data_IF_609179272737
#
_entry.id   IF_609179272737
#
_cell.length_a   1.000
_cell.length_b   1.000
_cell.length_c   1.000
_cell.angle_alpha   90.00
_cell.angle_beta   90.00
_cell.angle_gamma   90.00
#
_symmetry.space_group_name_H-M   'P 1'
#
loop_
_entity.id
_entity.type
_entity.pdbx_description
1 polymer ?
#
# COMPACT_ATOMS: atom_id res chain seq x y z
N UNK A 1 -13.65 13.27 -5.63
CA UNK A 1 -14.75 12.52 -6.43
C UNK A 1 -14.48 11.14 -6.95
N UNK A 2 -13.35 11.52 -8.17
CA UNK A 2 -12.80 10.15 -8.87
C UNK A 2 -11.68 9.20 -7.62
N UNK A 3 -10.84 9.68 -6.48
CA UNK A 3 -10.15 9.00 -5.47
C UNK A 3 -11.31 7.85 -4.58
N UNK A 4 -12.09 8.64 -4.52
CA UNK A 4 -13.12 7.99 -3.18
C UNK A 4 -13.79 6.61 -3.93
N UNK A 5 -13.92 6.96 -5.49
CA UNK A 5 -15.04 5.99 -6.11
C UNK A 5 -13.68 4.48 -6.97
N UNK A 6 -12.63 4.83 -6.69
CA UNK A 6 -10.84 3.75 -7.39
C UNK A 6 -11.35 3.62 -5.70
N UNK A 7 -10.74 4.31 -4.99
CA UNK A 7 -10.88 3.18 -3.06
C UNK A 7 -11.48 2.31 -2.73
N UNK A 8 -13.17 2.43 -3.26
CA UNK A 8 -14.43 1.80 -2.90
C UNK A 8 -14.01 0.31 -4.33
N UNK A 9 -14.12 0.80 -5.66
CA UNK A 9 -13.93 -0.36 -6.49
C UNK A 9 -12.70 -0.94 -6.03
N UNK A 10 -11.41 -0.88 -5.58
CA UNK A 10 -10.14 -1.28 -5.44
C UNK A 10 -10.02 -2.41 -4.11
N UNK A 11 -11.13 -2.22 -3.33
CA UNK A 11 -11.41 -3.03 -2.31
C UNK A 11 -11.63 -4.11 -2.32
N UNK A 12 -11.38 -5.49 -1.11
CA UNK A 12 -11.66 -6.57 -1.55
C UNK A 12 -13.03 -6.82 -1.39
N UNK A 13 -13.78 -6.05 -1.18
CA UNK A 13 -15.27 -6.93 -1.60
C UNK A 13 -15.53 -6.65 -2.97
N UNK A 14 -15.24 -5.56 -3.39
CA UNK A 14 -15.30 -5.36 -4.85
C UNK A 14 -14.79 -6.03 -5.80
N UNK A 15 -13.10 -6.81 -5.54
CA UNK A 15 -12.96 -7.58 -6.15
C UNK A 15 -13.35 -9.23 -5.97
N UNK A 16 -13.96 -9.39 -5.15
CA UNK A 16 -14.58 -10.67 -4.42
C UNK A 16 -15.54 -10.64 -5.65
N UNK A 17 -16.41 -9.64 -5.79
CA UNK A 17 -17.81 -9.29 -7.03
C UNK A 17 -17.24 -9.32 -7.93
N UNK A 18 -16.29 -8.89 -8.83
CA UNK A 18 -15.19 -9.03 -9.77
C UNK A 18 -15.10 -10.43 -9.87
N UNK A 19 -14.68 -11.15 -9.34
CA UNK A 19 -14.13 -12.54 -9.08
C UNK A 19 -15.39 -13.63 -9.55
N UNK A 20 -16.35 -13.47 -8.75
CA UNK A 20 -18.02 -13.57 -8.57
C UNK A 20 -18.11 -13.50 -9.83
N UNK A 21 -18.20 -12.84 -10.63
CA UNK A 21 -18.74 -12.60 -11.99
C UNK A 21 -17.91 -13.15 -13.10
N UNK A 22 -16.37 -13.39 -13.28
CA UNK A 22 -15.29 -13.99 -13.88
C UNK A 22 -15.61 -15.26 -13.99
N UNK A 23 -15.70 -15.68 -12.67
CA UNK A 23 -16.31 -17.31 -12.91
C UNK A 23 -17.91 -17.49 -12.91
N UNK A 24 -18.53 -16.75 -12.90
CA UNK A 24 -19.78 -17.04 -14.03
C UNK A 24 -19.45 -16.90 -15.36
N UNK A 25 -18.73 -16.29 -15.94
CA UNK A 25 -18.68 -15.71 -17.52
C UNK A 25 -17.82 -17.33 -17.62
N UNK A 26 -16.96 -17.86 -17.02
CA UNK A 26 -16.22 -19.44 -17.08
C UNK A 26 -17.49 -20.63 -17.38
N UNK A 27 -17.76 -20.25 -16.26
CA UNK A 27 -19.44 -21.67 -16.50
C UNK A 27 -20.24 -21.57 -17.77
N UNK A 28 -20.25 -20.43 -17.92
CA UNK A 28 -21.17 -20.38 -19.23
C UNK A 28 -20.65 -20.36 -20.38
N UNK A 29 -19.31 -20.08 -20.64
CA UNK A 29 -18.44 -20.37 -21.75
C UNK A 29 -18.08 -21.72 -22.00
N UNK A 30 -17.89 -22.69 -20.99
CA UNK A 30 -17.75 -23.69 -20.83
C UNK A 30 -19.47 -24.36 -21.05
N UNK A 31 -20.50 -23.89 -20.44
CA UNK A 31 -21.97 -24.87 -20.94
C UNK A 31 -22.32 -24.05 -22.49
N UNK A 32 -21.09 -23.51 -23.25
CA UNK A 32 -22.50 -22.60 -24.14
C UNK A 32 -23.41 -22.14 -24.23
N UNK A 33 -23.71 -21.34 -23.55
CA UNK A 33 -25.05 -20.97 -22.79
C UNK A 33 -24.80 -19.40 -23.56
N UNK A 34 -25.27 -18.91 -24.79
CA UNK A 34 -25.42 -18.26 -25.43
C UNK A 34 -26.52 -16.73 -24.86
N UNK A 35 -25.66 -15.88 -23.94
CA UNK A 35 -26.15 -14.89 -23.05
C UNK A 35 -25.65 -13.41 -23.90
N UNK A 36 -26.83 -12.42 -23.76
CA UNK A 36 -26.69 -11.23 -24.47
C UNK A 36 -25.82 -10.66 -23.98
N UNK A 37 -25.15 -10.45 -22.53
CA UNK A 37 -24.45 -9.39 -22.44
C UNK A 37 -23.53 -10.89 -21.20
N UNK A 38 -22.04 -11.05 -21.64
CA UNK A 38 -20.82 -11.46 -20.72
C UNK A 38 -20.65 -10.96 -19.15
N UNK A 39 -20.98 -11.71 -18.18
CA UNK A 39 -20.68 -11.12 -17.14
C UNK A 39 -19.62 -10.88 -16.84
N UNK A 40 -18.43 -11.14 -17.28
CA UNK A 40 -16.56 -11.02 -17.60
C UNK A 40 -17.02 -9.17 -17.34
N UNK A 41 -17.72 -8.58 -18.32
CA UNK A 41 -17.77 -7.38 -18.27
C UNK A 41 -17.99 -6.64 -17.00
N UNK A 42 -18.56 -7.38 -15.90
CA UNK A 42 -18.31 -6.88 -14.31
C UNK A 42 -16.86 -6.31 -13.92
N UNK A 43 -16.31 -7.85 -14.31
CA UNK A 43 -15.17 -7.85 -13.62
C UNK A 43 -14.04 -6.82 -14.54
N UNK A 44 -14.08 -6.70 -15.75
CA UNK A 44 -13.53 -5.58 -16.35
C UNK A 44 -14.10 -4.29 -15.96
N UNK A 45 -14.68 -4.14 -15.32
CA UNK A 45 -15.18 -2.78 -15.17
C UNK A 45 -15.13 -2.46 -13.05
N UNK A 46 -15.02 -3.35 -12.73
CA UNK A 46 -14.73 -3.57 -11.12
C UNK A 46 -13.49 -3.87 -11.02
N UNK A 47 -12.76 -4.03 -11.33
CA UNK A 47 -11.20 -4.81 -11.21
C UNK A 47 -10.61 -3.60 -12.39
N UNK A 48 -10.35 -3.84 -13.92
CA UNK A 48 -10.18 -2.41 -14.80
C UNK A 48 -9.94 -1.07 -14.08
N UNK A 49 -11.42 -0.43 -14.01
CA UNK A 49 -11.33 0.76 -13.58
C UNK A 49 -10.02 1.38 -12.39
N UNK A 50 -9.75 0.60 -11.42
CA UNK A 50 -8.74 1.19 -10.42
C UNK A 50 -7.50 1.10 -11.19
N UNK A 51 -6.75 0.11 -12.46
CA UNK A 51 -6.15 -0.28 -13.12
C UNK A 51 -5.45 0.53 -14.05
N UNK A 52 -6.79 1.16 -14.74
CA UNK A 52 -6.62 2.03 -15.09
C UNK A 52 -6.54 3.73 -14.84
N UNK A 53 -7.10 3.68 -13.94
CA UNK A 53 -6.92 5.34 -12.74
C UNK A 53 -5.67 5.08 -12.71
N UNK A 54 -4.82 4.16 -12.01
CA UNK A 54 -3.39 4.23 -11.60
C UNK A 54 -2.55 4.35 -12.44
N UNK A 55 -2.83 3.45 -14.03
CA UNK A 55 -1.78 3.37 -15.02
C UNK A 55 -1.46 5.46 -15.49
N UNK A 56 -3.15 5.81 -15.49
CA UNK A 56 -2.79 7.17 -16.20
C UNK A 56 -2.60 8.35 -15.57
N UNK A 57 -2.49 7.92 -14.00
CA UNK A 57 -1.93 8.85 -13.18
C UNK A 57 -0.58 8.99 -13.00
N UNK A 58 0.04 8.09 -12.70
CA UNK A 58 1.79 7.44 -13.04
C UNK A 58 1.42 8.32 -14.60
N UNK A 59 1.28 8.11 -15.40
CA UNK A 59 1.58 8.90 -16.49
C UNK A 59 1.90 10.19 -16.50
N UNK A 60 0.37 11.23 -16.00
CA UNK A 60 0.78 12.08 -15.49
C UNK A 60 1.52 12.90 -15.02
N UNK A 61 1.65 12.37 -13.92
CA UNK A 61 2.44 12.78 -12.31
C UNK A 61 4.23 12.16 -12.10
N UNK A 62 4.59 10.94 -12.87
CA UNK A 62 5.54 10.96 -13.18
C UNK A 62 6.76 11.12 -13.80
N UNK A 63 7.68 11.30 -13.90
CA UNK A 63 9.04 11.43 -14.77
C UNK A 63 9.33 10.42 -15.41
N UNK A 64 10.19 10.83 -16.99
CA UNK A 64 11.08 9.93 -17.34
C UNK A 64 10.42 8.14 -16.93
N UNK A 65 11.34 7.26 -16.72
CA UNK A 65 11.37 5.61 -17.25
C UNK A 65 9.87 5.35 -15.89
N UNK A 66 10.03 6.21 -14.65
CA UNK A 66 9.10 5.72 -13.42
C UNK A 66 7.45 5.67 -14.54
N UNK A 67 6.98 6.14 -15.40
CA UNK A 67 5.38 6.22 -16.42
C UNK A 67 5.86 4.90 -16.57
N UNK A 68 7.05 4.26 -16.89
CA UNK A 68 6.18 3.07 -17.63
C UNK A 68 6.67 1.97 -16.53
N UNK A 69 4.90 1.85 -15.83
CA UNK A 69 4.90 0.69 -14.96
C UNK A 69 4.18 -0.46 -15.51
N UNK A 70 4.11 -1.68 -14.38
CA UNK A 70 3.17 -2.43 -14.86
C UNK A 70 2.05 -2.67 -15.04
N UNK A 71 1.21 -1.26 -14.34
CA UNK A 71 -0.28 -0.98 -14.27
C UNK A 71 -0.18 -0.84 -15.91
N UNK A 72 0.72 -0.05 -16.09
CA UNK A 72 0.63 0.58 -17.78
C UNK A 72 0.78 -0.48 -18.72
N UNK A 73 1.25 -1.64 -18.67
CA UNK A 73 1.29 -2.53 -19.74
C UNK A 73 0.26 -3.89 -19.54
N UNK A 74 -0.43 -3.64 -18.22
CA UNK A 74 -1.34 -4.52 -17.98
C UNK A 74 -2.58 -4.01 -18.41
N UNK A 75 -2.86 -2.51 -18.15
CA UNK A 75 -3.62 -1.95 -18.91
C UNK A 75 -3.96 -1.94 -20.57
N UNK A 76 -2.76 -1.98 -21.26
CA UNK A 76 -2.48 -2.19 -22.58
C UNK A 76 -3.50 -3.62 -22.71
N UNK A 77 -2.71 -4.99 -22.08
CA UNK A 77 -2.99 -5.98 -22.06
C UNK A 77 -4.33 -6.19 -22.18
N UNK A 78 -4.90 -5.57 -21.54
CA UNK A 78 -6.53 -5.96 -21.06
C UNK A 78 -7.23 -4.83 -22.15
N UNK A 79 -6.93 -3.89 -22.59
CA UNK A 79 -7.66 -2.91 -23.49
C UNK A 79 -7.52 -3.75 -24.92
N UNK A 80 -6.24 -4.39 -25.07
CA UNK A 80 -6.08 -5.41 -26.49
C UNK A 80 -7.07 -6.38 -26.47
N UNK A 81 -7.44 -7.25 -25.36
CA UNK A 81 -8.12 -8.23 -24.81
C UNK A 81 -9.94 -8.06 -25.54
N UNK A 82 -10.08 -6.74 -24.93
CA UNK A 82 -11.22 -6.11 -25.43
C UNK A 82 -11.79 -5.84 -26.68
N UNK A 83 -10.35 -5.08 -27.27
CA UNK A 83 -10.98 -5.25 -28.67
C UNK A 83 -10.81 -6.63 -29.43
N UNK A 84 -10.21 -7.82 -29.44
CA UNK A 84 -10.30 -8.85 -29.66
C UNK A 84 -11.63 -9.72 -29.39
N UNK A 85 -12.19 -9.13 -28.96
CA UNK A 85 -14.24 -9.62 -28.03
C UNK A 85 -13.57 -10.40 -27.47
N UNK A 86 -12.60 -10.64 -26.57
CA UNK A 86 -12.57 -11.72 -25.68
C UNK A 86 -12.17 -11.12 -24.20
N UNK A 87 -13.20 -10.82 -23.49
CA UNK A 87 -13.90 -10.04 -22.69
C UNK A 87 -13.52 -11.40 -21.05
N UNK A 88 -13.42 -12.58 -21.30
CA UNK A 88 -12.92 -12.99 -20.41
C UNK A 88 -11.78 -12.70 -20.32
N UNK A 89 -10.66 -12.75 -21.12
CA UNK A 89 -9.23 -12.61 -20.44
C UNK A 89 -8.94 -11.10 -20.11
N UNK A 90 -9.74 -9.93 -20.55
CA UNK A 90 -9.51 -8.69 -20.33
C UNK A 90 -9.63 -8.93 -18.65
N UNK A 91 -11.08 -9.51 -17.98
CA UNK A 91 -11.57 -9.29 -16.65
C UNK A 91 -10.47 -10.35 -16.06
N UNK A 92 -9.87 -11.54 -16.28
CA UNK A 92 -8.78 -12.19 -15.64
C UNK A 92 -7.81 -11.16 -15.22
N UNK A 93 -7.48 -11.01 -16.45
CA UNK A 93 -6.27 -9.81 -16.20
C UNK A 93 -6.28 -8.89 -15.17
N UNK A 94 -7.77 -7.94 -15.36
CA UNK A 94 -7.85 -7.07 -14.62
C UNK A 94 -7.90 -7.72 -12.69
N UNK A 95 -8.72 -9.17 -12.77
CA UNK A 95 -8.76 -9.76 -11.48
C UNK A 95 -7.45 -9.87 -11.08
N UNK A 96 -6.78 -10.68 -11.99
CA UNK A 96 -5.72 -10.96 -10.69
C UNK A 96 -4.82 -9.41 -10.33
N UNK A 97 -4.62 -7.99 -11.48
CA UNK A 97 -3.97 -7.53 -10.87
C UNK A 97 -4.49 -6.49 -9.58
N UNK A 98 -5.89 -6.84 -9.96
CA UNK A 98 -6.70 -6.08 -8.25
C UNK A 98 -6.24 -6.84 -7.33
N UNK A 99 -5.89 -8.39 -7.32
CA UNK A 99 -5.42 -9.11 -6.02
C UNK A 99 -4.08 -8.66 -5.73
N UNK A 100 -3.50 -8.92 -6.84
CA UNK A 100 -1.89 -8.44 -6.93
C UNK A 100 -1.55 -6.82 -6.04
N UNK A 101 -2.48 -6.19 -6.08
CA UNK A 101 -2.69 -4.54 -5.50
C UNK A 101 -2.84 -4.76 -4.10
N UNK A 102 -4.36 -5.21 -4.10
CA UNK A 102 -4.67 -5.33 -2.41
C UNK A 102 -3.20 -6.45 -1.78
N UNK A 103 -2.78 -7.50 -2.33
CA UNK A 103 -1.52 -8.01 -1.47
C UNK A 103 -0.39 -7.10 -1.08
N UNK A 104 0.10 -6.36 -1.85
CA UNK A 104 1.11 -5.31 -2.07
C UNK A 104 0.62 -4.12 -1.00
N UNK A 105 -0.64 -3.93 -0.99
CA UNK A 105 -0.74 -2.77 0.07
C UNK A 105 -0.73 -3.31 1.20
N UNK A 106 -1.79 -4.59 1.69
CA UNK A 106 -1.38 -5.42 3.28
C UNK A 106 0.56 -5.34 3.29
N UNK A 107 1.16 -6.59 2.74
CA UNK A 107 2.32 -6.29 2.66
C UNK A 107 3.67 -5.02 3.28
N UNK A 108 3.04 -3.92 2.52
CA UNK A 108 3.43 -2.45 3.17
C UNK A 108 3.16 -1.93 4.20
N UNK A 109 1.91 -2.32 4.60
CA UNK A 109 1.48 -1.65 5.63
C UNK A 109 2.01 -2.94 7.01
N UNK A 110 1.76 -3.62 6.93
CA UNK A 110 2.81 -4.53 7.60
C UNK A 110 4.67 -4.49 7.78
N UNK A 111 5.32 -4.08 7.06
CA UNK A 111 6.33 -3.39 6.83
C UNK A 111 6.27 -2.31 7.54
N UNK A 112 5.67 -1.36 6.95
CA UNK A 112 5.52 0.13 7.86
C UNK A 112 5.44 -0.13 9.53
N UNK A 113 4.37 -0.84 9.87
CA UNK A 113 4.07 -1.16 11.28
C UNK A 113 4.98 -1.87 12.08
N UNK A 114 5.71 -2.53 11.21
CA UNK A 114 7.00 -3.40 12.06
C UNK A 114 8.11 -1.84 12.35
N UNK A 115 8.16 -1.37 11.36
CA UNK A 115 9.12 -0.19 11.56
C UNK A 115 9.05 0.54 12.26
N UNK A 116 7.85 1.45 12.76
CA UNK A 116 6.93 2.30 13.26
C UNK A 116 7.47 1.07 14.83
N UNK A 117 6.87 -0.03 14.61
CA UNK A 117 7.16 -0.47 16.36
C UNK A 117 8.83 -0.10 16.75
N UNK A 118 9.83 -0.14 16.30
CA UNK A 118 10.97 0.23 16.27
C UNK A 118 11.42 1.36 16.48
N UNK A 119 10.96 2.21 16.07
CA UNK A 119 11.28 3.66 15.78
C UNK A 119 10.29 3.96 17.29
N UNK A 120 9.52 3.44 17.54
CA UNK A 120 8.69 3.85 18.86
C UNK A 120 9.52 3.51 20.14
N UNK A 121 10.67 2.44 20.02
CA UNK A 121 11.38 2.05 21.40
C UNK A 121 12.38 3.09 21.61
N UNK A 122 12.45 4.06 21.31
CA UNK A 122 13.84 4.88 21.25
C UNK A 122 12.63 6.05 21.78
N UNK A 123 13.55 6.55 23.31
CA UNK A 123 13.18 7.19 24.13
C UNK A 123 12.57 8.73 23.56
N UNK A 124 11.47 9.24 23.73
CA UNK A 124 10.95 10.80 23.33
C UNK A 124 11.31 11.53 24.28
N UNK A 125 11.77 11.34 25.40
CA UNK A 125 12.19 12.29 26.48
C UNK A 125 13.54 11.69 27.22
N UNK A 126 14.40 13.21 27.56
CA UNK A 126 15.21 12.38 28.17
C UNK A 126 15.38 13.39 29.68
N UNK A 127 16.40 12.51 30.65
CA UNK A 127 16.29 13.18 31.73
C UNK A 127 17.37 14.16 32.26
N UNK A 128 18.09 15.26 31.57
CA UNK A 128 18.82 16.59 32.02
C UNK A 128 19.32 17.01 32.98
N UNK A 129 20.06 17.01 33.60
CA UNK A 129 21.05 17.51 34.87
C UNK A 129 21.26 18.58 34.96
N UNK A 130 20.59 20.23 35.21
CA UNK A 130 20.97 21.19 35.10
C UNK A 130 21.01 21.70 36.98
N UNK A 131 22.33 21.96 37.66
CA UNK A 131 22.56 22.88 38.83
C UNK A 131 22.16 21.73 39.91
N UNK A 132 22.52 20.60 39.26
CA UNK A 132 21.90 19.63 40.08
C UNK A 132 20.43 18.93 40.66
N UNK A 133 19.65 19.15 39.40
CA UNK A 133 18.40 18.78 39.50
C UNK A 133 18.15 18.06 38.46
N UNK A 134 17.54 17.10 38.52
CA UNK A 134 16.81 16.40 37.24
C UNK A 134 15.81 17.06 36.99
N UNK A 135 15.59 17.41 35.36
CA UNK A 135 14.31 17.78 34.53
C UNK A 135 14.45 17.04 33.26
N UNK A 136 13.01 16.89 33.10
CA UNK A 136 12.09 15.87 31.83
C UNK A 136 12.47 16.66 30.41
N UNK A 137 13.29 16.63 29.77
CA UNK A 137 12.89 17.16 28.41
C UNK A 137 13.02 16.61 26.99
N UNK A 138 12.53 17.13 26.11
CA UNK A 138 12.28 16.30 24.60
C UNK A 138 13.56 16.26 24.26
N UNK A 139 13.67 14.65 23.40
CA UNK A 139 15.07 14.28 23.13
C UNK A 139 15.49 15.49 21.75
N UNK A 140 14.69 16.41 21.42
CA UNK A 140 14.95 17.21 20.36
C UNK A 140 15.41 18.48 21.06
N UNK A 141 15.69 18.81 22.10
CA UNK A 141 16.19 19.88 23.05
C UNK A 141 17.72 19.31 24.00
N UNK A 142 17.63 17.95 23.74
CA UNK A 142 19.35 17.54 24.19
C UNK A 142 20.27 18.37 22.76
N UNK A 143 21.28 18.80 23.69
CA UNK A 143 22.34 19.39 23.24
C UNK A 143 23.76 18.62 23.76
N UNK A 144 24.26 18.52 22.92
CA UNK A 144 26.20 18.20 22.75
C UNK A 144 26.19 18.99 24.47
N UNK A 145 27.21 17.96 25.10
CA UNK A 145 27.84 18.91 26.67
C UNK A 145 26.86 18.72 27.72
N UNK A 146 25.08 18.22 27.03
CA UNK A 146 24.47 17.99 28.28
C UNK A 146 24.81 16.67 29.14
N UNK A 147 24.20 16.64 30.39
CA UNK A 147 24.54 15.47 31.22
C UNK A 147 23.01 15.02 31.50
N UNK A 148 22.88 13.80 31.16
CA UNK A 148 21.68 12.96 31.38
C UNK A 148 22.24 12.05 32.69
N UNK A 149 20.55 11.54 33.05
CA UNK A 149 20.82 10.73 34.35
C UNK A 149 19.51 9.82 33.48
N UNK A 150 20.45 8.53 33.34
CA UNK A 150 19.85 7.52 33.17
C UNK A 150 19.24 6.38 34.12
N UNK A 151 18.21 5.60 34.64
CA UNK A 151 17.99 4.82 36.13
C UNK A 151 17.52 3.30 35.21
N UNK A 152 18.16 2.65 36.26
CA UNK A 152 18.01 1.20 35.41
C UNK A 152 16.83 1.00 35.09
N UNK A 153 16.61 0.26 33.99
CA UNK A 153 15.68 -0.31 33.19
C UNK A 153 14.94 0.66 32.41
N UNK A 154 15.55 2.16 32.23
CA UNK A 154 15.32 2.98 31.27
C UNK A 154 16.49 2.91 29.86
N UNK A 155 16.06 3.37 28.58
CA UNK A 155 16.35 3.20 27.49
C UNK A 155 17.25 4.50 27.43
N UNK A 156 18.21 4.67 26.87
CA UNK A 156 19.50 5.84 26.61
C UNK A 156 18.78 6.33 25.30
N UNK A 157 18.48 7.92 25.94
CA UNK A 157 17.58 8.54 24.10
C UNK A 157 18.92 9.07 23.40
N UNK A 158 20.41 9.35 23.61
CA UNK A 158 20.78 9.95 22.38
C UNK A 158 22.34 9.42 22.81
N UNK A 159 23.15 9.06 21.72
CA UNK A 159 24.76 8.77 21.64
C UNK A 159 25.27 9.46 22.68
N UNK A 160 26.06 9.12 23.65
CA UNK A 160 26.90 9.84 24.37
C UNK A 160 28.14 8.77 25.27
N UNK A 161 28.73 9.71 26.19
CA UNK A 161 29.79 8.77 27.02
C UNK A 161 29.19 8.92 28.55
N UNK A 162 29.94 7.54 29.05
CA UNK A 162 29.43 7.12 30.60
C UNK A 162 30.65 7.92 31.43
N UNK A 163 29.65 8.98 32.30
CA UNK A 163 31.11 9.50 33.12
C UNK A 163 31.07 9.32 34.33
N UNK A 164 29.66 8.50 34.89
CA UNK A 164 29.50 8.07 35.92
C UNK A 164 28.37 7.04 35.83
N UNK A 165 28.80 5.86 36.78
CA UNK A 165 27.91 4.85 36.84
C UNK A 165 29.03 3.69 36.27
N UNK A 166 27.75 2.26 36.35
CA UNK A 166 28.60 0.99 35.42
C UNK A 166 27.14 0.47 34.42
#
# INVERSE_FOLDING_TARGET
MLKRINDFLSGVPMTLVGGAFLLASLVLSLTDTAIMMDPAWVAVIVCGIPLLYLAVWRIVHLRGIAKISSALLISVAMIAAILIGDLFAAGEVAFIMAIGAILEDKTTERARKGLKKLIGLAPQQGRRIVDGRAEMIPVTQIRTGDVLRILPGEAVPVDGEIIRGD
#
